data_IF_549985390776
#
_entry.id   IF_549985390776
#
_cell.length_a   1.000
_cell.length_b   1.000
_cell.length_c   1.000
_cell.angle_alpha   90.00
_cell.angle_beta   90.00
_cell.angle_gamma   90.00
#
_symmetry.space_group_name_H-M   'P 1'
#
loop_
_entity.id
_entity.type
_entity.pdbx_description
1 polymer ?
#
# COMPACT_ATOMS: atom_id res chain seq x y z
N UNK A 1 -37.99 -21.07 -82.50
CA UNK A 1 -37.78 -20.50 -81.64
C UNK A 1 -38.17 -21.16 -80.24
N UNK A 2 -37.27 -22.02 -79.86
CA UNK A 2 -37.28 -22.53 -78.78
C UNK A 2 -36.75 -22.57 -77.39
N UNK A 3 -37.66 -22.44 -76.58
CA UNK A 3 -36.29 -22.61 -74.97
C UNK A 3 -36.43 -23.80 -74.68
N UNK A 4 -35.42 -24.44 -73.53
CA UNK A 4 -34.86 -25.66 -73.52
C UNK A 4 -35.85 -25.88 -72.02
N UNK A 5 -36.24 -26.97 -71.10
CA UNK A 5 -36.49 -27.35 -69.68
C UNK A 5 -35.11 -27.28 -69.07
N UNK A 6 -34.92 -26.65 -68.01
CA UNK A 6 -34.82 -26.79 -66.43
C UNK A 6 -34.70 -28.19 -65.77
N UNK A 7 -33.35 -28.41 -65.59
CA UNK A 7 -33.71 -29.96 -64.49
C UNK A 7 -33.15 -29.14 -63.17
N UNK A 8 -33.64 -29.61 -62.11
CA UNK A 8 -33.22 -29.66 -60.85
C UNK A 8 -34.07 -30.37 -59.84
N UNK A 9 -34.48 -31.22 -59.19
CA UNK A 9 -32.78 -32.00 -58.27
C UNK A 9 -33.35 -32.43 -56.63
N UNK A 10 -34.12 -34.09 -57.10
CA UNK A 10 -34.26 -34.96 -55.34
C UNK A 10 -34.74 -34.02 -53.97
N UNK A 11 -35.39 -34.57 -53.78
CA UNK A 11 -35.95 -34.72 -52.42
C UNK A 11 -34.82 -35.82 -51.89
N UNK A 12 -34.43 -35.17 -50.20
CA UNK A 12 -33.74 -36.20 -49.16
C UNK A 12 -34.19 -35.79 -47.70
N UNK A 13 -33.86 -36.85 -47.52
CA UNK A 13 -34.91 -37.19 -45.79
C UNK A 13 -34.28 -36.36 -44.78
N UNK A 14 -35.32 -36.36 -43.77
CA UNK A 14 -35.29 -35.38 -42.74
C UNK A 14 -34.68 -36.10 -41.35
N UNK A 15 -32.81 -35.25 -41.13
CA UNK A 15 -32.34 -35.88 -39.69
C UNK A 15 -32.86 -35.67 -38.59
N UNK A 16 -32.73 -36.67 -37.59
CA UNK A 16 -33.26 -36.89 -36.45
C UNK A 16 -32.72 -35.75 -35.29
N UNK A 17 -33.60 -35.82 -34.47
CA UNK A 17 -33.86 -34.30 -33.42
C UNK A 17 -32.54 -34.10 -32.39
N UNK A 18 -31.38 -32.99 -32.17
CA UNK A 18 -30.46 -32.66 -31.45
C UNK A 18 -31.36 -32.91 -30.03
N UNK A 19 -30.55 -33.96 -29.40
CA UNK A 19 -30.67 -34.02 -27.42
C UNK A 19 -30.42 -32.18 -27.31
N UNK A 20 -31.85 -31.54 -27.09
CA UNK A 20 -31.09 -30.83 -25.43
C UNK A 20 -30.11 -31.31 -25.14
N UNK A 21 -29.39 -30.71 -24.69
CA UNK A 21 -28.24 -30.21 -23.09
C UNK A 21 -29.36 -30.06 -22.40
N UNK A 22 -29.83 -30.43 -21.61
CA UNK A 22 -30.28 -30.17 -20.34
C UNK A 22 -29.34 -29.41 -19.33
N UNK A 23 -29.21 -28.15 -19.05
CA UNK A 23 -28.54 -27.62 -18.18
C UNK A 23 -28.43 -28.58 -16.78
N UNK A 24 -27.36 -29.13 -16.16
CA UNK A 24 -27.23 -30.02 -15.00
C UNK A 24 -27.30 -28.36 -14.23
N UNK A 25 -28.30 -28.72 -13.05
CA UNK A 25 -27.89 -28.44 -11.69
C UNK A 25 -27.02 -26.85 -11.69
N UNK A 26 -27.57 -25.81 -11.11
CA UNK A 26 -27.54 -24.85 -10.65
C UNK A 26 -25.83 -25.19 -9.64
N UNK A 27 -24.74 -24.93 -10.08
CA UNK A 27 -23.86 -24.78 -8.84
C UNK A 27 -24.58 -24.30 -7.60
N UNK A 28 -24.10 -24.98 -7.05
CA UNK A 28 -24.43 -23.93 -4.86
C UNK A 28 -23.80 -22.50 -5.11
N UNK A 29 -24.87 -21.69 -4.84
CA UNK A 29 -24.13 -20.18 -4.48
C UNK A 29 -22.82 -20.28 -4.10
N UNK A 30 -21.89 -19.51 -4.72
CA UNK A 30 -20.66 -19.33 -4.50
C UNK A 30 -20.92 -18.98 -3.11
N UNK A 31 -19.99 -20.06 -1.88
CA UNK A 31 -19.70 -19.58 -0.76
C UNK A 31 -19.11 -18.55 -1.21
N UNK A 32 -19.18 -17.35 0.58
CA UNK A 32 -18.12 -15.95 0.15
C UNK A 32 -16.46 -16.65 0.39
N UNK A 33 -15.97 -16.36 -0.32
CA UNK A 33 -14.06 -16.49 0.17
C UNK A 33 -13.77 -16.79 1.07
N UNK A 34 -13.94 -15.56 1.74
CA UNK A 34 -13.84 -15.17 3.07
C UNK A 34 -14.04 -16.45 4.10
N UNK A 35 -15.45 -17.31 3.72
CA UNK A 35 -16.00 -17.57 4.69
C UNK A 35 -15.76 -19.48 4.30
N UNK A 36 -15.46 -19.68 3.35
CA UNK A 36 -14.67 -20.98 2.91
C UNK A 36 -13.35 -20.84 3.96
N UNK A 37 -12.65 -19.52 3.22
CA UNK A 37 -11.45 -19.55 4.22
C UNK A 37 -11.47 -19.54 5.91
N UNK A 38 -12.43 -19.34 6.43
CA UNK A 38 -12.87 -19.19 8.13
C UNK A 38 -13.14 -20.45 8.50
N UNK A 39 -13.85 -21.56 7.48
CA UNK A 39 -13.71 -22.56 8.11
C UNK A 39 -12.96 -23.77 7.41
N UNK A 40 -11.95 -23.08 6.80
CA UNK A 40 -11.21 -24.48 6.94
C UNK A 40 -9.90 -24.34 7.73
N UNK A 41 -9.38 -22.29 7.77
CA UNK A 41 -8.50 -21.93 8.55
C UNK A 41 -9.21 -22.85 10.39
N UNK A 42 -10.60 -22.46 10.31
CA UNK A 42 -10.62 -23.14 12.16
C UNK A 42 -10.38 -24.47 11.98
N UNK A 43 -10.35 -25.26 10.77
CA UNK A 43 -10.44 -26.92 10.42
C UNK A 43 -9.17 -27.16 11.05
N UNK A 44 -8.12 -26.30 10.85
CA UNK A 44 -6.86 -26.81 10.90
C UNK A 44 -6.63 -26.13 12.29
N UNK A 45 -6.98 -25.11 12.67
CA UNK A 45 -7.33 -24.78 14.17
C UNK A 45 -7.13 -26.42 15.06
N UNK A 46 -8.55 -26.35 15.06
CA UNK A 46 -9.15 -27.62 15.69
C UNK A 46 -7.67 -28.71 15.62
N UNK A 47 -8.08 -29.33 14.31
CA UNK A 47 -6.98 -30.59 13.90
C UNK A 47 -5.48 -30.69 14.82
N UNK A 48 -4.64 -28.94 14.89
CA UNK A 48 -3.91 -29.54 15.85
C UNK A 48 -4.12 -28.89 17.15
N UNK A 49 -5.32 -28.50 17.94
CA UNK A 49 -5.66 -28.88 19.00
C UNK A 49 -5.85 -30.11 19.64
N UNK A 50 -6.32 -31.09 18.67
CA UNK A 50 -6.93 -32.24 19.05
C UNK A 50 -5.63 -33.68 18.69
N UNK A 51 -4.29 -32.61 18.24
CA UNK A 51 -3.05 -33.45 18.66
C UNK A 51 -2.34 -33.71 19.45
N UNK A 52 -2.20 -34.98 20.61
CA UNK A 52 -1.49 -34.10 22.18
C UNK A 52 -0.01 -34.36 21.66
N UNK A 53 0.77 -34.94 20.81
CA UNK A 53 1.48 -34.84 20.42
C UNK A 53 2.14 -33.28 20.10
N UNK A 54 1.95 -32.53 19.74
CA UNK A 54 2.50 -31.47 20.06
C UNK A 54 2.71 -30.75 20.88
N UNK A 55 3.72 -29.40 21.01
CA UNK A 55 4.38 -28.35 21.69
C UNK A 55 3.14 -27.32 21.61
N UNK A 56 3.81 -26.05 21.75
CA UNK A 56 3.58 -24.96 22.24
C UNK A 56 3.06 -23.93 20.55
N UNK A 57 2.21 -23.57 20.33
CA UNK A 57 2.07 -22.97 19.01
C UNK A 57 3.04 -21.64 18.52
N UNK A 58 3.91 -22.26 17.49
CA UNK A 58 4.91 -20.74 17.10
C UNK A 58 4.22 -20.10 16.57
N UNK A 59 4.96 -18.80 16.30
CA UNK A 59 4.87 -17.88 15.30
C UNK A 59 5.06 -18.47 13.98
N UNK A 60 5.85 -19.57 13.77
CA UNK A 60 5.73 -19.99 12.21
C UNK A 60 4.45 -21.14 11.67
N UNK A 61 3.88 -21.91 12.93
CA UNK A 61 2.75 -22.71 12.69
C UNK A 61 1.62 -21.99 12.41
N UNK A 62 1.10 -20.63 13.42
CA UNK A 62 0.71 -19.43 12.50
C UNK A 62 0.51 -19.00 11.41
N UNK A 63 1.39 -19.21 10.56
CA UNK A 63 1.54 -18.50 9.60
C UNK A 63 1.29 -19.49 8.44
N UNK A 64 1.66 -20.88 9.18
CA UNK A 64 1.83 -21.55 8.07
C UNK A 64 0.29 -22.13 8.10
N UNK A 65 -0.65 -22.22 9.13
CA UNK A 65 -2.21 -22.08 8.83
C UNK A 65 -3.10 -21.07 8.01
N UNK A 66 -2.50 -19.79 8.26
CA UNK A 66 -3.09 -19.21 7.30
C UNK A 66 -2.89 -19.25 5.75
N UNK A 67 -2.00 -19.67 5.44
CA UNK A 67 -0.90 -20.32 4.17
C UNK A 67 -1.75 -21.27 3.56
N UNK A 68 -1.59 -22.24 4.22
CA UNK A 68 -2.53 -23.68 3.96
C UNK A 68 -3.64 -23.51 3.80
N UNK A 69 -4.86 -22.47 4.93
CA UNK A 69 -5.90 -22.17 4.62
C UNK A 69 -6.38 -21.65 3.31
N UNK A 70 -5.90 -20.42 3.05
CA UNK A 70 -5.45 -19.51 1.55
C UNK A 70 -5.15 -20.89 0.22
N UNK A 71 -4.51 -21.42 0.10
CA UNK A 71 -3.69 -22.09 -0.64
C UNK A 71 -5.22 -23.45 -0.81
N UNK A 72 -5.57 -23.73 0.20
CA UNK A 72 -6.87 -24.68 -0.39
C UNK A 72 -8.09 -23.75 -0.67
N UNK A 73 -8.36 -22.71 0.09
CA UNK A 73 -9.16 -21.88 -0.73
C UNK A 73 -9.53 -21.71 -1.82
N UNK A 74 -8.17 -20.49 -2.19
CA UNK A 74 -7.80 -20.32 -3.66
C UNK A 74 -8.10 -21.78 -4.90
N UNK A 75 -7.40 -22.84 -4.08
CA UNK A 75 -7.92 -23.86 -5.09
C UNK A 75 -9.41 -24.20 -5.07
N UNK A 76 -10.10 -23.94 -4.38
CA UNK A 76 -11.38 -24.57 -4.32
C UNK A 76 -12.64 -23.78 -4.79
N UNK A 77 -12.01 -22.12 -4.98
CA UNK A 77 -12.84 -20.91 -5.28
C UNK A 77 -12.57 -20.48 -6.45
N UNK A 78 -11.09 -20.00 -7.20
CA UNK A 78 -10.78 -20.08 -8.48
C UNK A 78 -10.55 -21.17 -8.98
N UNK A 79 -9.55 -22.25 -8.89
CA UNK A 79 -9.78 -23.42 -9.61
C UNK A 79 -8.64 -23.19 -10.39
N UNK A 80 -8.84 -24.26 -11.52
CA UNK A 80 -7.89 -24.13 -13.00
C UNK A 80 -8.55 -23.76 -13.51
N UNK A 81 -10.08 -23.22 -13.60
CA UNK A 81 -10.57 -22.47 -14.72
C UNK A 81 -9.61 -21.07 -15.58
N UNK A 82 -10.30 -20.98 -16.58
CA UNK A 82 -10.23 -19.39 -17.63
C UNK A 82 -10.97 -18.10 -16.64
N UNK A 83 -9.71 -17.29 -15.87
CA UNK A 83 -10.16 -16.17 -14.72
C UNK A 83 -10.18 -14.71 -15.64
N UNK A 84 -11.53 -14.46 -16.03
CA UNK A 84 -11.35 -12.91 -15.76
C UNK A 84 -9.92 -11.89 -15.72
N UNK A 85 -9.76 -11.15 -16.18
CA UNK A 85 -8.87 -9.94 -16.19
C UNK A 85 -8.91 -9.40 -14.69
N UNK A 86 -10.38 -9.10 -14.52
CA UNK A 86 -10.88 -8.99 -13.18
C UNK A 86 -10.97 -9.75 -11.41
N UNK A 87 -10.95 -11.29 -12.15
CA UNK A 87 -10.63 -12.44 -11.07
C UNK A 87 -9.00 -12.50 -11.00
N UNK A 88 -8.11 -12.07 -11.67
CA UNK A 88 -6.96 -12.31 -12.04
C UNK A 88 -6.66 -11.08 -11.44
N UNK A 89 -7.05 -9.98 -11.20
CA UNK A 89 -6.47 -9.06 -10.33
C UNK A 89 -6.91 -8.85 -8.56
N UNK A 90 -8.09 -9.89 -8.71
CA UNK A 90 -8.57 -9.75 -7.07
C UNK A 90 -8.18 -11.12 -6.73
N UNK A 91 -8.19 -12.52 -7.11
CA UNK A 91 -6.95 -13.25 -6.36
C UNK A 91 -5.73 -12.80 -6.34
N UNK A 92 -5.16 -11.31 -7.06
CA UNK A 92 -3.88 -11.12 -6.50
C UNK A 92 -3.86 -10.10 -5.80
N UNK A 93 -5.10 -9.30 -5.29
CA UNK A 93 -5.34 -8.40 -4.07
C UNK A 93 -5.63 -9.44 -2.74
N UNK A 94 -6.72 -10.30 -3.23
CA UNK A 94 -6.69 -11.46 -1.92
C UNK A 94 -5.33 -11.59 -1.83
N UNK A 95 -5.05 -12.49 -2.28
CA UNK A 95 -3.24 -12.96 -1.70
C UNK A 95 -2.45 -11.84 -1.01
N UNK A 96 -2.29 -10.71 -1.12
CA UNK A 96 -1.78 -9.22 -0.76
C UNK A 96 -2.21 -9.32 1.07
N UNK A 97 -3.95 -9.44 0.68
CA UNK A 97 -4.56 -9.10 2.38
C UNK A 97 -4.82 -10.48 2.80
N UNK A 98 -4.63 -11.59 2.32
CA UNK A 98 -4.30 -12.43 3.68
C UNK A 98 -2.62 -12.97 3.92
N UNK A 99 -1.52 -12.78 2.73
CA UNK A 99 -0.28 -12.81 3.26
C UNK A 99 -0.03 -11.93 4.24
N UNK A 100 -0.85 -10.53 4.24
CA UNK A 100 -0.90 -9.18 5.33
C UNK A 100 -1.19 -9.96 6.63
N UNK A 101 -2.67 -10.70 7.06
CA UNK A 101 -2.74 -11.58 7.88
C UNK A 101 -1.90 -12.21 8.58
N UNK A 102 -1.35 -12.95 7.85
CA UNK A 102 -0.51 -14.08 8.32
C UNK A 102 1.52 -13.91 8.47
N UNK A 103 1.67 -12.27 8.39
CA UNK A 103 2.58 -11.83 9.05
C UNK A 103 2.65 -11.26 10.35
N UNK A 104 1.64 -11.29 11.14
CA UNK A 104 0.62 -10.03 12.14
C UNK A 104 0.63 -11.36 13.11
N UNK A 105 1.22 -11.32 14.61
CA UNK A 105 0.22 -12.55 15.62
C UNK A 105 -0.73 -12.18 16.10
N UNK A 106 -0.89 -13.10 16.35
CA UNK A 106 -2.43 -13.50 16.66
C UNK A 106 -3.19 -12.78 17.88
N UNK A 107 -3.72 -12.17 18.29
CA UNK A 107 -4.61 -12.09 19.59
C UNK A 107 -5.66 -13.38 19.16
N UNK A 108 -6.43 -13.21 20.52
CA UNK A 108 -7.15 -14.64 20.68
C UNK A 108 -8.67 -14.18 20.13
N UNK A 109 -8.30 -12.81 19.70
CA UNK A 109 -9.96 -12.21 19.16
C UNK A 109 -8.69 -12.53 17.47
N UNK A 110 -9.59 -13.16 16.69
CA UNK A 110 -9.11 -13.83 15.59
C UNK A 110 -8.21 -12.84 14.35
N UNK A 111 -8.09 -11.57 14.55
CA UNK A 111 -7.83 -9.83 13.88
C UNK A 111 -7.37 -8.81 15.14
N UNK A 112 -5.96 -8.72 14.40
CA UNK A 112 -5.29 -7.83 15.20
C UNK A 112 -5.75 -7.30 16.20
N UNK A 113 -4.87 -7.29 17.27
CA UNK A 113 -4.73 -6.38 18.80
C UNK A 113 -3.45 -5.33 18.75
N UNK A 114 -3.16 -4.65 19.19
CA UNK A 114 -2.48 -3.30 18.42
C UNK A 114 -0.82 -3.52 18.27
N UNK A 115 -0.56 -4.02 17.79
CA UNK A 115 0.87 -4.46 17.76
C UNK A 115 2.03 -3.50 16.78
N UNK A 116 1.12 -2.69 16.51
CA UNK A 116 1.70 -1.04 16.08
C UNK A 116 2.55 -0.69 16.81
N UNK A 117 2.12 -0.58 17.91
CA UNK A 117 3.17 -0.07 19.19
C UNK A 117 4.54 -0.65 19.51
N UNK A 118 4.56 -1.69 19.11
CA UNK A 118 5.96 -2.47 19.10
C UNK A 118 6.72 -1.83 18.25
N UNK A 119 6.30 -1.22 17.08
CA UNK A 119 7.22 -0.41 16.20
C UNK A 119 7.48 0.90 16.03
N UNK A 120 7.26 1.18 17.26
CA UNK A 120 7.31 2.93 17.26
C UNK A 120 8.81 2.71 18.30
N UNK A 121 9.79 2.21 18.26
CA UNK A 121 11.32 1.69 18.58
C UNK A 121 11.94 3.20 17.45
N UNK A 122 11.48 3.22 16.42
CA UNK A 122 12.55 4.18 15.84
C UNK A 122 12.15 5.88 16.03
N UNK A 123 10.80 6.01 16.90
CA UNK A 123 10.66 7.32 17.31
C UNK A 123 11.39 8.00 19.21
N UNK A 124 11.90 8.96 18.75
CA UNK A 124 12.70 9.78 19.58
C UNK A 124 11.80 11.06 20.18
N UNK A 125 11.63 11.26 21.42
CA UNK A 125 10.71 12.21 22.10
C UNK A 125 11.56 13.37 21.40
N UNK A 126 10.85 14.43 20.91
CA UNK A 126 10.88 15.91 20.30
C UNK A 126 11.59 16.64 21.73
N UNK A 127 12.91 17.06 21.34
CA UNK A 127 13.77 18.06 22.73
C UNK A 127 12.21 19.14 23.38
N UNK A 128 11.98 19.61 22.69
CA UNK A 128 10.74 20.50 23.02
C UNK A 128 9.83 19.94 23.73
N UNK A 129 9.24 18.85 23.58
CA UNK A 129 8.62 18.14 24.73
C UNK A 129 9.12 17.30 25.65
N UNK A 130 10.03 17.16 25.79
CA UNK A 130 10.95 16.15 26.73
C UNK A 130 10.33 16.82 28.55
N UNK A 131 9.93 18.17 28.81
CA UNK A 131 9.67 18.54 30.00
C UNK A 131 8.28 18.15 29.90
N UNK A 132 7.73 18.85 29.40
CA UNK A 132 5.87 18.44 28.95
C UNK A 132 6.05 17.26 29.71
N UNK A 133 5.95 16.14 28.60
CA UNK A 133 6.01 14.69 28.98
C UNK A 133 6.22 14.11 29.86
N UNK A 134 7.19 14.95 30.84
CA UNK A 134 7.33 14.13 32.09
C UNK A 134 7.09 14.60 33.14
N UNK A 135 5.70 15.75 32.83
CA UNK A 135 4.85 16.31 34.15
C UNK A 135 4.01 15.34 33.94
N UNK A 136 3.64 14.76 33.05
CA UNK A 136 2.50 13.79 32.55
C UNK A 136 2.81 12.36 32.71
N UNK A 137 4.23 12.06 33.06
CA UNK A 137 4.70 11.12 33.86
C UNK A 137 5.12 9.99 32.09
N UNK A 138 4.90 10.66 30.88
CA UNK A 138 5.52 10.32 29.69
C UNK A 138 6.89 10.03 29.73
N UNK A 139 7.79 8.34 29.46
CA UNK A 139 9.21 8.98 29.50
C UNK A 139 9.58 8.14 28.01
N UNK A 140 8.94 7.38 27.29
CA UNK A 140 9.07 7.16 26.41
C UNK A 140 7.87 7.27 24.62
N UNK A 141 8.30 7.38 23.96
CA UNK A 141 7.38 7.69 22.90
C UNK A 141 6.22 6.60 22.82
N UNK A 142 6.84 5.90 22.86
CA UNK A 142 5.85 4.33 22.89
C UNK A 142 4.66 4.90 23.89
N UNK A 143 5.37 5.02 25.42
CA UNK A 143 4.45 5.52 26.35
C UNK A 143 3.17 6.66 25.34
N UNK A 144 3.96 7.27 25.57
CA UNK A 144 3.30 8.73 25.06
C UNK A 144 2.15 8.29 24.09
N UNK A 145 2.28 7.68 22.77
CA UNK A 145 1.22 7.20 21.81
C UNK A 145 0.32 6.17 22.49
N UNK A 146 0.90 5.22 23.62
CA UNK A 146 -0.08 4.52 23.86
C UNK A 146 -1.50 5.39 24.95
N UNK A 147 -0.50 5.87 25.53
CA UNK A 147 -2.01 7.07 26.14
C UNK A 147 -2.48 7.61 26.03
N UNK A 148 -2.08 8.54 24.48
CA UNK A 148 -3.00 9.27 23.33
C UNK A 148 -3.83 8.53 23.17
N UNK A 149 -3.68 7.10 22.51
CA UNK A 149 -4.59 6.15 21.85
C UNK A 149 -5.39 5.48 23.11
N UNK A 150 -5.40 5.19 24.16
CA UNK A 150 -6.21 5.19 25.12
C UNK A 150 -7.39 5.94 25.68
N UNK A 151 -6.65 7.31 25.53
CA UNK A 151 -7.73 8.43 26.25
C UNK A 151 -8.40 8.93 24.59
N UNK A 152 -8.13 8.75 23.60
CA UNK A 152 -8.93 8.63 21.59
C UNK A 152 -10.06 7.70 22.36
N UNK A 153 -9.66 6.38 22.71
CA UNK A 153 -10.69 5.57 22.63
C UNK A 153 -11.58 5.71 23.89
N UNK A 154 -11.29 6.05 24.99
CA UNK A 154 -12.00 7.05 25.91
C UNK A 154 -13.05 7.77 25.82
N UNK A 155 -12.38 8.78 24.99
CA UNK A 155 -13.29 10.23 24.72
C UNK A 155 -14.45 9.22 23.63
N UNK A 156 -14.04 8.53 22.53
CA UNK A 156 -14.89 7.68 21.54
C UNK A 156 -16.16 7.09 22.32
N UNK A 157 -15.62 6.40 23.44
CA UNK A 157 -16.79 5.68 24.46
C UNK A 157 -17.62 6.47 24.86
N UNK A 158 -17.24 7.78 25.41
CA UNK A 158 -17.68 8.90 26.53
C UNK A 158 -18.77 9.66 25.53
N UNK A 159 -18.24 9.91 24.44
CA UNK A 159 -19.08 10.40 22.99
C UNK A 159 -19.87 9.16 23.04
N UNK A 160 -20.22 7.93 22.53
CA UNK A 160 -21.25 7.42 21.95
C UNK A 160 -22.15 6.65 23.53
N UNK A 161 -21.93 7.14 24.29
CA UNK A 161 -22.56 6.77 26.02
C UNK A 161 -23.53 8.14 25.53
N UNK A 162 -23.15 9.28 25.71
CA UNK A 162 -23.34 10.82 25.93
C UNK A 162 -24.58 10.51 24.55
N UNK A 163 -24.43 10.09 23.02
CA UNK A 163 -25.15 9.82 22.15
C UNK A 163 -26.38 8.95 22.24
N UNK A 164 -26.44 8.09 23.75
CA UNK A 164 -27.24 7.17 23.90
C UNK A 164 -28.52 7.94 25.29
N UNK A 165 -27.97 8.69 25.67
CA UNK A 165 -28.64 9.61 26.97
C UNK A 165 -28.91 11.30 26.08
N UNK A 166 -30.09 11.38 26.01
CA UNK A 166 -31.01 12.42 25.43
C UNK A 166 -30.51 13.61 25.94
N UNK A 167 -30.55 13.51 27.41
CA UNK A 167 -30.56 14.87 28.28
C UNK A 167 -29.32 15.40 28.55
N UNK A 168 -27.84 14.98 27.94
CA UNK A 168 -26.72 15.67 28.48
C UNK A 168 -26.27 16.58 26.68
N UNK A 169 -26.19 17.73 26.60
CA UNK A 169 -25.23 18.56 25.64
C UNK A 169 -24.15 17.97 25.80
N UNK A 170 -23.48 17.48 24.11
CA UNK A 170 -22.11 17.36 23.73
C UNK A 170 -21.35 18.55 24.43
N UNK A 171 -21.82 19.31 24.75
CA UNK A 171 -20.83 20.58 25.08
C UNK A 171 -20.50 21.00 26.55
N UNK A 172 -20.89 20.24 27.41
CA UNK A 172 -21.13 20.31 28.98
C UNK A 172 -20.18 19.21 29.29
N UNK A 173 -19.67 17.70 28.25
CA UNK A 173 -18.62 16.98 28.84
C UNK A 173 -17.21 17.49 28.57
N UNK A 174 -16.86 18.07 29.47
CA UNK A 174 -15.00 18.54 29.18
C UNK A 174 -14.53 17.44 29.42
N UNK A 175 -14.05 16.40 28.27
CA UNK A 175 -13.59 15.04 28.25
C UNK A 175 -11.89 16.17 28.06
N UNK A 176 -10.94 15.64 29.49
CA UNK A 176 -9.56 15.88 29.20
C UNK A 176 -9.04 15.32 27.88
N UNK A 177 -8.64 16.14 27.31
CA UNK A 177 -7.69 15.35 25.90
C UNK A 177 -6.53 15.15 25.90
N UNK A 178 -5.69 15.59 27.40
CA UNK A 178 -4.56 15.00 27.73
C UNK A 178 -3.23 15.94 26.43
N UNK A 179 -2.42 16.29 27.16
CA UNK A 179 -1.44 17.01 26.28
C UNK A 179 -0.97 16.52 24.89
N UNK A 180 -1.62 15.81 24.64
CA UNK A 180 -1.22 14.43 23.33
C UNK A 180 -0.92 15.81 22.35
N UNK A 181 -1.76 16.41 21.53
CA UNK A 181 -1.36 17.68 20.46
C UNK A 181 0.36 18.23 21.10
N UNK A 182 0.14 18.79 22.25
CA UNK A 182 1.57 19.46 22.21
C UNK A 182 2.42 18.77 22.59
N UNK A 183 2.32 17.26 22.74
CA UNK A 183 3.89 16.51 22.83
C UNK A 183 4.15 15.91 21.10
N UNK A 184 5.43 15.92 20.92
CA UNK A 184 6.01 16.18 19.48
C UNK A 184 7.01 14.97 19.65
N UNK A 185 6.80 14.10 18.77
CA UNK A 185 7.59 13.08 18.52
C UNK A 185 8.37 13.10 16.86
N UNK A 186 10.09 12.96 17.07
CA UNK A 186 10.73 12.33 15.41
C UNK A 186 10.71 11.28 15.46
N UNK A 187 10.78 10.73 13.84
CA UNK A 187 10.87 9.67 13.46
C UNK A 187 12.37 9.10 12.85
N UNK A 188 13.14 8.36 13.07
CA UNK A 188 14.31 8.25 13.25
C UNK A 188 14.39 6.95 12.23
N UNK A 189 15.17 7.27 10.72
CA UNK A 189 14.94 6.14 10.14
C UNK A 189 16.03 5.08 10.32
N UNK A 190 15.90 4.11 9.97
CA UNK A 190 17.11 2.87 10.12
C UNK A 190 18.16 3.28 8.96
N UNK A 191 19.21 3.12 9.62
CA UNK A 191 19.95 3.30 8.78
C UNK A 191 21.07 1.62 8.94
N UNK A 192 21.91 2.05 7.93
CA UNK A 192 23.03 0.65 7.79
C UNK A 192 24.01 0.46 8.42
N UNK A 193 24.58 1.32 9.15
CA UNK A 193 24.96 1.37 10.88
C UNK A 193 24.43 2.16 12.10
N UNK A 194 24.88 2.32 13.16
CA UNK A 194 24.94 3.35 14.56
C UNK A 194 25.72 4.92 14.11
N UNK A 195 26.77 4.21 13.28
CA UNK A 195 27.03 6.21 13.12
C UNK A 195 26.71 6.26 12.02
N UNK A 196 25.56 6.27 11.27
CA UNK A 196 24.92 6.73 10.18
C UNK A 196 23.47 7.13 10.75
N UNK A 197 23.02 6.31 11.80
CA UNK A 197 21.96 6.91 12.47
C UNK A 197 22.41 8.17 13.77
N UNK A 198 23.35 7.73 14.01
CA UNK A 198 24.11 9.44 14.82
C UNK A 198 24.21 10.44 13.72
N UNK A 199 24.44 10.48 12.72
CA UNK A 199 25.17 11.48 11.71
C UNK A 199 23.38 12.48 11.47
N UNK A 200 21.92 11.69 11.82
CA UNK A 200 21.20 12.38 11.37
C UNK A 200 20.94 13.56 11.94
N UNK A 201 20.53 14.77 11.70
CA UNK A 201 20.14 15.78 11.98
C UNK A 201 18.81 15.65 12.53
N UNK A 202 18.83 15.51 13.70
CA UNK A 202 17.08 15.68 14.54
C UNK A 202 16.57 16.69 14.25
N UNK A 203 17.33 17.95 14.49
CA UNK A 203 16.94 19.39 14.77
C UNK A 203 16.43 19.52 12.99
N UNK A 204 16.31 19.01 11.94
CA UNK A 204 16.19 18.88 10.71
C UNK A 204 14.65 17.79 10.71
N UNK A 205 14.44 17.22 11.16
CA UNK A 205 12.89 16.50 11.09
C UNK A 205 11.63 16.73 11.37
N UNK A 206 10.93 16.98 10.49
CA UNK A 206 9.77 17.42 10.98
C UNK A 206 9.19 16.50 12.04
N UNK A 207 8.86 17.32 13.56
CA UNK A 207 8.19 16.76 14.58
C UNK A 207 6.83 16.57 14.42
N UNK A 208 6.39 15.69 14.89
CA UNK A 208 4.86 14.94 14.49
C UNK A 208 4.63 14.73 16.33
N UNK A 209 3.26 15.01 16.53
CA UNK A 209 1.73 15.49 17.69
C UNK A 209 2.28 13.65 18.19
N UNK A 210 1.96 13.31 19.18
CA UNK A 210 1.75 12.27 19.55
C UNK A 210 0.44 11.55 19.11
N UNK A 211 -0.27 12.71 19.48
CA UNK A 211 -2.08 12.26 19.29
C UNK A 211 -2.41 12.13 17.28
N UNK A 212 -1.63 12.45 16.43
CA UNK A 212 -1.44 12.37 15.09
C UNK A 212 -0.73 11.12 14.60
N UNK A 213 -0.21 10.57 15.54
CA UNK A 213 0.57 9.47 15.23
C UNK A 213 -0.44 8.12 15.76
N UNK A 214 -1.08 8.35 17.10
CA UNK A 214 -1.88 7.49 18.12
C UNK A 214 -3.33 7.54 17.04
N UNK A 215 -3.98 8.71 16.32
CA UNK A 215 -5.09 8.95 15.33
C UNK A 215 -4.80 7.89 14.15
N UNK A 216 -3.49 7.88 13.73
CA UNK A 216 -3.38 7.20 12.50
C UNK A 216 -3.18 5.88 12.77
N UNK A 217 -2.19 4.80 13.66
CA UNK A 217 -2.33 4.09 14.56
C UNK A 217 -3.79 3.50 14.68
N UNK A 218 -4.66 4.11 15.14
CA UNK A 218 -5.89 3.55 15.60
C UNK A 218 -6.80 3.59 14.30
N UNK A 219 -6.55 4.18 13.37
CA UNK A 219 -7.60 4.26 12.29
C UNK A 219 -7.31 3.44 10.68
N UNK A 220 -6.16 2.84 11.04
CA UNK A 220 -4.76 2.28 10.28
C UNK A 220 -5.96 0.82 9.32
N UNK A 221 -6.24 1.09 8.28
CA UNK A 221 -7.34 0.15 7.31
C UNK A 221 -7.13 -1.22 7.72
N UNK A 222 -6.04 -1.75 7.86
CA UNK A 222 -5.30 -2.94 8.37
C UNK A 222 -6.03 -3.55 9.36
N UNK A 223 -6.20 -2.92 10.69
CA UNK A 223 -7.20 -2.65 12.25
C UNK A 223 -8.12 -3.45 11.46
N UNK A 224 -8.82 -3.25 10.86
CA UNK A 224 -10.85 -3.72 10.57
C UNK A 224 -10.79 -4.74 9.20
N UNK A 225 -9.47 -5.00 9.07
CA UNK A 225 -9.48 -5.97 7.89
C UNK A 225 -9.31 -7.41 8.53
N UNK A 226 -10.78 -7.73 8.95
CA UNK A 226 -11.25 -8.95 9.13
C UNK A 226 -11.42 -10.12 7.87
N UNK A 227 -11.68 -9.28 6.54
CA UNK A 227 -12.39 -9.97 5.86
C UNK A 227 -11.54 -9.48 4.51
N UNK A 228 -9.99 -10.55 3.86
CA UNK A 228 -9.75 -9.56 3.21
C UNK A 228 -9.87 -9.65 1.78
N UNK A 229 -10.89 -10.75 1.56
CA UNK A 229 -11.33 -11.08 -0.34
C UNK A 229 -12.09 -10.22 -0.07
N UNK A 230 -13.06 -9.72 0.65
CA UNK A 230 -14.25 -8.35 1.00
C UNK A 230 -13.73 -7.23 0.40
N UNK A 231 -12.44 -7.13 1.34
CA UNK A 231 -11.08 -6.27 0.65
C UNK A 231 -11.23 -5.37 -0.26
N UNK A 232 -10.57 -6.86 -1.27
CA UNK A 232 -10.05 -6.83 -2.30
C UNK A 232 -10.67 -6.23 -3.20
N UNK A 233 -12.63 -6.90 -3.44
CA UNK A 233 -13.47 -6.19 -3.67
C UNK A 233 -14.02 -4.93 -3.42
N UNK A 234 -13.83 -4.49 -2.07
CA UNK A 234 -14.19 -2.97 -1.77
C UNK A 234 -12.93 -1.85 -2.86
N UNK A 235 -11.69 -2.63 -3.32
CA UNK A 235 -10.70 -2.03 -3.57
C UNK A 235 -10.90 -1.76 -5.13
N UNK A 236 -11.22 -3.32 -5.73
CA UNK A 236 -11.26 -3.35 -6.85
C UNK A 236 -12.64 -2.89 -7.51
N UNK A 237 -13.54 -2.45 -6.64
CA UNK A 237 -14.95 -1.69 -7.23
C UNK A 237 -14.94 -0.14 -6.69
N UNK A 238 -14.09 0.18 -6.00
CA UNK A 238 -14.07 1.39 -5.30
C UNK A 238 -13.94 2.46 -6.57
N UNK A 239 -14.71 3.38 -6.67
CA UNK A 239 -14.91 4.12 -7.80
C UNK A 239 -15.57 5.99 -7.22
N UNK A 240 -16.44 5.77 -6.23
CA UNK A 240 -16.45 6.88 -5.27
C UNK A 240 -15.43 7.93 -5.04
N UNK A 241 -15.88 9.16 -5.59
CA UNK A 241 -15.08 10.10 -4.87
C UNK A 241 -14.46 10.15 -3.91
N UNK A 242 -15.43 10.41 -2.81
CA UNK A 242 -15.19 10.70 -1.66
C UNK A 242 -14.55 9.26 -0.75
N UNK A 243 -14.50 7.82 -1.20
CA UNK A 243 -14.10 7.12 -0.42
C UNK A 243 -12.34 7.19 -1.69
N UNK A 244 -12.56 7.21 -2.31
CA UNK A 244 -10.92 7.19 -2.80
C UNK A 244 -10.35 8.77 -2.35
N UNK A 245 -10.63 9.59 -1.84
CA UNK A 245 -10.13 11.00 -1.31
C UNK A 245 -9.36 10.21 0.30
N UNK A 246 -10.62 9.52 1.03
CA UNK A 246 -10.34 9.07 1.90
C UNK A 246 -9.56 7.92 1.73
N UNK A 247 -9.08 7.45 1.46
CA UNK A 247 -7.63 6.46 1.36
C UNK A 247 -6.72 6.71 0.70
N UNK A 248 -6.94 8.37 -0.03
CA UNK A 248 -5.26 8.76 -0.78
C UNK A 248 -5.10 9.65 0.78
N UNK A 249 -5.95 10.57 1.54
CA UNK A 249 -5.82 10.98 2.94
C UNK A 249 -5.35 9.95 3.77
N UNK A 250 -5.64 8.72 4.12
CA UNK A 250 -5.09 7.89 4.99
C UNK A 250 -3.52 7.84 4.41
N UNK A 251 -2.93 7.49 3.43
CA UNK A 251 -1.88 6.81 2.34
C UNK A 251 -0.95 8.39 2.90
N UNK A 252 -1.21 9.28 2.38
CA UNK A 252 -0.43 10.52 2.92
C UNK A 252 -0.44 10.38 4.35
N UNK A 253 -1.57 10.37 5.18
CA UNK A 253 -1.27 10.72 6.95
C UNK A 253 -0.27 9.77 7.35
N UNK A 254 -0.25 8.29 6.67
CA UNK A 254 1.05 7.19 6.84
C UNK A 254 1.91 7.56 6.62
N UNK A 255 2.25 8.40 5.58
CA UNK A 255 3.66 8.86 5.47
C UNK A 255 3.87 9.76 6.10
N UNK A 256 3.10 11.15 6.38
CA UNK A 256 3.37 12.05 7.13
C UNK A 256 3.60 11.86 9.01
N UNK A 257 2.58 10.69 9.17
CA UNK A 257 3.03 11.02 10.69
C UNK A 257 3.05 8.79 11.09
N UNK A 258 2.89 8.30 10.45
CA UNK A 258 3.25 6.93 11.13
C UNK A 258 4.43 6.57 9.48
N UNK A 259 5.67 7.01 9.32
CA UNK A 259 6.34 6.44 8.17
C UNK A 259 6.93 4.96 8.98
N UNK A 260 7.26 4.78 10.28
CA UNK A 260 7.76 3.57 10.93
C UNK A 260 7.00 2.70 10.24
N UNK A 261 5.74 2.87 10.22
CA UNK A 261 4.48 1.85 9.24
C UNK A 261 5.41 1.54 7.78
N UNK A 262 5.92 2.05 6.71
CA UNK A 262 6.40 1.71 5.86
C UNK A 262 8.09 1.39 5.87
N UNK A 263 8.22 1.53 6.68
CA UNK A 263 10.08 0.65 6.99
C UNK A 263 10.08 -0.36 7.77
N UNK A 264 9.30 -0.42 8.86
CA UNK A 264 9.02 -1.80 9.33
C UNK A 264 8.13 -2.80 9.26
N UNK A 265 7.32 -2.26 8.66
CA UNK A 265 6.20 -2.94 8.35
C UNK A 265 5.73 -3.48 6.40
N UNK A 266 6.30 -4.38 6.25
CA UNK A 266 5.99 -5.03 5.17
C UNK A 266 4.67 -4.93 4.46
N UNK A 267 3.54 -5.14 5.12
CA UNK A 267 2.11 -5.11 5.19
C UNK A 267 1.81 -3.60 4.52
N UNK A 268 1.77 -2.83 5.74
CA UNK A 268 1.25 -0.98 5.37
C UNK A 268 2.32 -0.40 4.50
N UNK A 269 3.36 -1.03 3.82
CA UNK A 269 4.18 -0.41 3.11
C UNK A 269 3.31 -1.16 1.55
N UNK A 270 2.70 -2.13 1.76
CA UNK A 270 2.04 -2.61 0.14
C UNK A 270 0.40 -2.03 0.08
N UNK A 271 0.07 -2.16 1.56
CA UNK A 271 -1.67 -1.15 0.87
C UNK A 271 -1.28 0.28 0.57
N UNK A 272 0.11 1.13 1.47
CA UNK A 272 0.31 2.17 0.99
C UNK A 272 0.57 2.46 -0.61
N UNK A 273 1.62 1.77 -1.06
CA UNK A 273 2.25 1.25 -2.11
C UNK A 273 0.85 1.15 -3.32
N UNK A 274 -0.37 0.66 -3.21
CA UNK A 274 -1.57 0.53 -3.76
C UNK A 274 -2.51 1.82 -3.77
N UNK A 275 -2.04 3.04 -2.74
CA UNK A 275 -2.94 3.84 -3.44
C UNK A 275 -2.23 4.79 -3.32
N UNK A 276 -0.95 5.48 -3.04
CA UNK A 276 0.12 6.28 -3.84
C UNK A 276 1.30 5.48 -4.41
N UNK A 277 1.99 6.22 -5.52
CA UNK A 277 2.91 6.03 -6.25
C UNK A 277 4.10 5.93 -5.00
N UNK A 278 5.09 5.43 -5.40
CA UNK A 278 6.33 5.41 -4.77
C UNK A 278 6.53 7.07 -4.72
N UNK A 279 7.25 7.50 -6.13
CA UNK A 279 7.71 8.95 -6.13
C UNK A 279 7.20 9.59 -5.11
N UNK A 280 5.90 9.68 -5.01
CA UNK A 280 5.11 10.28 -3.95
C UNK A 280 4.87 10.53 -2.20
N UNK A 281 5.15 9.32 -1.87
CA UNK A 281 6.00 8.69 -0.81
C UNK A 281 7.57 9.04 -0.53
N UNK A 282 8.34 8.90 -1.45
CA UNK A 282 9.64 9.49 -1.34
C UNK A 282 9.35 10.74 -1.02
N UNK A 283 8.82 11.85 -2.39
CA UNK A 283 8.95 13.11 -2.08
C UNK A 283 8.31 13.59 -0.45
N UNK A 284 7.68 12.94 0.15
CA UNK A 284 6.65 13.55 1.38
C UNK A 284 7.74 12.97 2.84
N UNK A 285 8.65 12.10 2.43
CA UNK A 285 9.64 11.50 3.26
C UNK A 285 10.99 12.66 3.17
N UNK A 286 11.21 13.17 2.35
CA UNK A 286 11.81 13.97 2.18
C UNK A 286 11.93 15.32 2.42
N UNK A 287 9.95 15.90 2.50
CA UNK A 287 10.50 16.56 2.80
C UNK A 287 9.54 17.12 4.23
N UNK A 288 9.39 15.91 5.24
CA UNK A 288 9.73 15.26 6.35
C UNK A 288 11.14 15.35 7.04
N UNK A 289 11.94 15.81 6.10
CA UNK A 289 13.52 15.56 6.96
C UNK A 289 13.92 14.31 6.60
N UNK A 290 13.37 13.16 6.52
CA UNK A 290 13.74 11.65 6.10
C UNK A 290 14.04 11.12 4.80
N UNK A 291 15.32 11.16 5.38
CA UNK A 291 16.49 10.82 4.35
C UNK A 291 16.19 9.30 3.60
N UNK A 292 16.03 8.91 2.56
CA UNK A 292 15.78 7.94 1.55
C UNK A 292 17.34 7.21 0.90
N UNK A 293 18.04 7.85 0.94
CA UNK A 293 19.42 6.86 0.99
C UNK A 293 19.80 5.89 2.13
N UNK A 294 19.60 4.23 1.48
CA UNK A 294 20.20 3.45 2.22
C UNK A 294 18.19 3.01 2.62
N UNK A 295 17.07 3.67 2.52
CA UNK A 295 16.13 3.41 3.20
C UNK A 295 15.14 2.41 2.64
N UNK A 296 14.75 1.89 3.93
CA UNK A 296 13.46 0.24 3.49
C UNK A 296 12.43 0.46 2.33
N UNK A 297 12.35 2.03 2.56
CA UNK A 297 10.68 2.34 1.52
C UNK A 297 11.85 2.08 0.07
N UNK A 298 12.63 1.65 -0.20
CA UNK A 298 13.10 1.32 -1.29
C UNK A 298 12.41 0.19 -2.45
N UNK A 299 12.27 0.09 -3.36
CA UNK A 299 11.86 -0.62 -4.70
C UNK A 299 11.98 -1.96 -4.21
N UNK A 300 13.51 -2.12 -3.85
CA UNK A 300 13.98 -3.64 -3.42
C UNK A 300 13.04 -3.96 -2.10
N UNK A 301 12.24 -3.04 -1.10
CA UNK A 301 11.25 -3.86 -0.07
C UNK A 301 10.01 -4.22 -0.51
N UNK A 302 9.94 -3.71 -1.60
CA UNK A 302 8.10 -3.35 -2.01
C UNK A 302 8.63 -4.97 -3.29
N UNK A 303 9.75 -5.00 -3.57
CA UNK A 303 10.27 -6.25 -4.75
C UNK A 303 10.18 -7.96 -4.10
N UNK A 304 11.18 -7.04 -2.64
CA UNK A 304 11.28 -8.38 -2.13
C UNK A 304 9.81 -9.12 -1.37
N UNK A 305 8.93 -8.13 -0.95
CA UNK A 305 7.77 -8.73 -0.58
C UNK A 305 6.88 -9.17 -1.68
N UNK A 306 7.07 -8.76 -2.67
CA UNK A 306 6.43 -9.22 -4.15
C UNK A 306 7.05 -11.03 -4.27
N UNK A 307 8.33 -11.17 -4.41
CA UNK A 307 8.88 -12.23 -4.07
C UNK A 307 8.60 -12.84 -2.89
N UNK A 308 8.58 -12.44 -1.82
CA UNK A 308 7.49 -13.19 -0.54
C UNK A 308 6.57 -14.13 -0.79
N UNK A 309 5.41 -13.38 -1.80
CA UNK A 309 4.22 -13.41 -2.07
C UNK A 309 4.50 -15.06 -3.08
N UNK A 310 5.80 -15.25 -3.75
CA UNK A 310 5.85 -16.00 -4.99
C UNK A 310 5.57 -15.54 -6.03
N UNK A 311 5.54 -14.06 -5.98
CA UNK A 311 5.70 -13.71 -7.57
C UNK A 311 6.90 -13.14 -8.06
N UNK A 312 7.67 -14.21 -8.62
CA UNK A 312 9.18 -14.19 -8.70
C UNK A 312 9.35 -13.79 -10.37
N UNK A 313 8.27 -13.33 -11.22
CA UNK A 313 8.49 -13.35 -12.26
C UNK A 313 7.51 -11.89 -12.69
N UNK A 314 7.89 -11.31 -13.77
CA UNK A 314 7.09 -10.31 -14.09
C UNK A 314 5.61 -10.62 -14.61
N UNK A 315 5.30 -11.92 -15.06
CA UNK A 315 3.63 -12.28 -15.53
C UNK A 315 3.43 -12.30 -14.21
N UNK A 316 3.85 -13.16 -13.01
CA UNK A 316 3.07 -13.12 -11.56
C UNK A 316 2.89 -12.12 -11.08
N UNK A 317 3.54 -10.74 -11.22
CA UNK A 317 3.46 -9.54 -10.60
C UNK A 317 2.41 -8.75 -11.15
N UNK A 318 2.30 -8.65 -12.56
CA UNK A 318 1.31 -7.91 -13.65
C UNK A 318 0.07 -7.92 -12.95
N UNK A 319 -0.77 -8.90 -12.35
CA UNK A 319 -1.74 -8.52 -11.81
C UNK A 319 -2.13 -7.63 -11.16
N UNK A 320 -1.11 -7.53 -9.63
CA UNK A 320 -0.79 -6.73 -8.61
C UNK A 320 -0.06 -5.45 -9.70
N UNK A 321 0.72 -5.11 -10.11
CA UNK A 321 1.26 -3.75 -10.43
C UNK A 321 0.16 -3.21 -11.27
N UNK A 322 -0.30 -3.66 -12.31
CA UNK A 322 -1.46 -3.68 -13.20
C UNK A 322 -2.51 -2.64 -12.40
N UNK A 323 -2.77 -3.61 -11.61
CA UNK A 323 -4.33 -2.83 -10.51
C UNK A 323 -3.37 -1.69 -9.74
N UNK A 324 -2.76 -1.65 -9.31
CA UNK A 324 -1.77 -0.67 -8.28
C UNK A 324 -1.42 0.66 -9.15
N UNK A 325 -1.38 0.36 -10.65
CA UNK A 325 -1.36 1.55 -11.54
C UNK A 325 -2.62 2.14 -11.87
N UNK A 326 -3.59 1.36 -12.26
CA UNK A 326 -5.13 1.62 -12.51
C UNK A 326 -5.58 2.32 -11.12
N UNK A 327 -5.56 1.94 -9.67
CA UNK A 327 -5.88 2.35 -8.71
C UNK A 327 -5.44 3.87 -8.60
N UNK A 328 -3.80 3.68 -8.37
CA UNK A 328 -3.15 5.17 -8.08
C UNK A 328 -4.01 6.06 -9.11
N UNK A 329 -4.10 6.45 -10.06
CA UNK A 329 -4.95 6.87 -11.24
C UNK A 329 -6.10 7.12 -10.94
N UNK A 330 -7.41 6.19 -10.49
CA UNK A 330 -8.07 6.78 -9.91
C UNK A 330 -8.12 7.79 -9.17
N UNK A 331 -7.10 7.31 -7.99
CA UNK A 331 -6.93 8.11 -7.03
C UNK A 331 -6.93 9.47 -6.89
N UNK A 332 -5.86 9.39 -7.97
CA UNK A 332 -5.29 11.16 -8.13
C UNK A 332 -6.11 11.49 -9.34
N UNK A 333 -6.66 10.64 -9.79
CA UNK A 333 -7.98 11.73 -10.90
C UNK A 333 -9.63 12.26 -9.98
N UNK A 334 -9.36 11.51 -9.14
CA UNK A 334 -10.34 11.90 -7.72
C UNK A 334 -10.17 13.35 -6.77
N UNK A 335 -8.74 13.51 -6.31
CA UNK A 335 -7.97 14.14 -5.58
C UNK A 335 -7.73 15.64 -6.52
N UNK A 336 -7.72 15.57 -7.70
CA UNK A 336 -7.06 16.69 -8.46
C UNK A 336 -8.18 15.89 -9.80
N UNK A 337 -9.63 16.10 -9.68
CA UNK A 337 -10.02 16.81 -11.00
C UNK A 337 -9.47 17.78 -11.51
N UNK A 338 -8.99 17.14 -12.74
CA UNK A 338 -8.46 17.59 -13.77
C UNK A 338 -9.07 18.98 -14.02
N UNK A 339 -8.17 19.92 -13.57
CA UNK A 339 -9.38 21.42 -14.70
C UNK A 339 -9.51 20.95 -15.73
N UNK A 340 -11.00 20.75 -16.16
CA UNK A 340 -11.65 20.27 -17.76
C UNK A 340 -10.60 21.30 -18.75
N UNK A 341 -9.58 20.54 -19.26
CA UNK A 341 -9.09 21.36 -19.98
C UNK A 341 -9.88 21.30 -21.19
N UNK A 342 -10.69 22.80 -21.43
CA UNK A 342 -11.17 22.95 -22.61
C UNK A 342 -10.63 22.03 -23.48
N UNK A 343 -11.27 21.17 -24.34
CA UNK A 343 -10.33 20.54 -25.23
C UNK A 343 -10.40 21.91 -26.17
N UNK A 344 -9.57 21.86 -27.09
CA UNK A 344 -8.83 22.89 -27.91
C UNK A 344 -9.86 22.89 -28.91
N UNK A 345 -10.88 23.91 -29.26
CA UNK A 345 -12.11 23.51 -30.13
C UNK A 345 -11.10 23.68 -31.35
N UNK A 346 -11.01 22.26 -32.14
CA UNK A 346 -10.81 22.39 -33.79
C UNK A 346 -11.21 23.18 -34.05
N UNK A 347 -11.23 24.47 -34.70
CA UNK A 347 -11.82 25.78 -35.94
C UNK A 347 -10.98 24.67 -36.72
N UNK A 348 -12.42 24.04 -37.17
CA UNK A 348 -12.43 23.91 -38.84
C UNK A 348 -12.83 25.36 -39.59
N UNK A 349 -11.79 24.96 -40.28
CA UNK A 349 -11.18 26.37 -41.19
C UNK A 349 -11.26 25.57 -42.34
N UNK A 350 -12.32 25.73 -43.67
CA UNK A 350 -12.52 25.12 -44.53
C UNK A 350 -11.81 25.69 -45.62
N UNK A 351 -11.51 24.67 -46.36
CA UNK A 351 -11.34 24.49 -48.02
C UNK A 351 -10.06 25.69 -48.89
N UNK A 352 -9.25 24.82 -48.90
CA UNK A 352 -8.52 24.98 -50.09
C UNK A 352 -7.72 23.71 -51.23
N UNK A 353 -8.29 22.94 -51.90
CA UNK A 353 -7.60 21.86 -52.74
C UNK A 353 -5.90 22.47 -53.83
N UNK A 354 -5.04 21.71 -53.27
CA UNK A 354 -4.10 21.48 -54.73
C UNK A 354 -3.05 20.78 -54.84
N UNK A 355 -2.71 20.28 -55.69
CA UNK A 355 -2.12 19.26 -56.25
C UNK A 355 -0.32 18.80 -56.14
N UNK A 356 0.02 17.44 -55.34
CA UNK A 356 1.13 17.20 -55.81
C UNK A 356 2.26 17.44 -56.20
N UNK A 357 3.84 17.21 -55.54
CA UNK A 357 5.14 16.77 -56.03
C UNK A 357 6.31 16.99 -54.54
N UNK A 358 6.44 15.78 -54.62
CA UNK A 358 8.15 15.63 -54.12
C UNK A 358 8.79 16.01 -54.94
N UNK A 359 10.20 15.61 -54.30
CA UNK A 359 11.24 16.54 -53.41
C UNK A 359 12.50 17.14 -53.29
N UNK A 360 13.17 17.85 -52.46
CA UNK A 360 14.72 16.76 -51.55
C UNK A 360 15.18 16.84 -50.60
N UNK A 361 15.68 16.69 -50.08
CA UNK A 361 15.92 16.44 -48.39
C UNK A 361 17.09 17.78 -47.94
N UNK A 362 16.51 18.38 -46.52
CA UNK A 362 17.74 19.25 -46.40
C UNK A 362 17.76 18.86 -44.90
N UNK A 363 19.37 18.50 -44.93
CA UNK A 363 19.86 18.00 -43.71
C UNK A 363 20.48 19.32 -43.39
N UNK A 364 19.81 20.25 -41.97
CA UNK A 364 20.83 21.06 -41.32
C UNK A 364 20.40 21.95 -39.80
N UNK A 365 20.46 21.72 -39.03
CA UNK A 365 20.19 22.56 -37.24
C UNK A 365 19.11 24.06 -38.02
N UNK A 366 17.96 23.76 -37.44
CA UNK A 366 17.54 25.35 -37.26
C UNK A 366 17.22 25.88 -35.74
N UNK A 367 17.96 26.74 -34.91
CA UNK A 367 17.42 26.68 -33.84
C UNK A 367 15.89 27.49 -33.41
N UNK A 368 15.46 27.16 -32.71
CA UNK A 368 14.11 28.04 -32.44
C UNK A 368 13.92 29.30 -32.28
N UNK A 369 12.70 29.55 -32.86
CA UNK A 369 12.52 31.19 -32.95
C UNK A 369 12.07 31.90 -31.44
N UNK A 370 13.43 32.37 -31.36
CA UNK A 370 12.84 33.31 -29.51
C UNK A 370 11.75 34.54 -30.06
N UNK A 371 10.57 34.51 -29.11
CA UNK A 371 9.38 35.49 -29.29
C UNK A 371 9.93 36.56 -28.16
N UNK A 372 10.84 37.58 -27.96
CA UNK A 372 10.88 38.54 -26.95
C UNK A 372 10.13 39.94 -27.21
N UNK A 373 8.43 39.82 -26.91
CA UNK A 373 7.87 40.90 -27.15
C UNK A 373 8.44 42.06 -25.90
N UNK A 374 8.47 43.29 -25.90
CA UNK A 374 8.46 44.12 -24.71
C UNK A 374 6.61 44.76 -24.28
N UNK A 375 6.56 44.94 -23.30
CA UNK A 375 5.30 45.63 -22.45
C UNK A 375 4.19 45.11 -21.93
N UNK A 376 4.16 44.60 -21.07
CA UNK A 376 3.15 44.86 -19.79
C UNK A 376 3.52 44.14 -18.57
N UNK A 377 3.21 45.03 -17.42
CA UNK A 377 3.54 44.25 -16.14
C UNK A 377 2.07 44.05 -15.57
N UNK A 378 2.97 42.86 -14.71
CA UNK A 378 1.61 42.17 -14.19
C UNK A 378 1.23 40.92 -14.49
N UNK A 379 2.25 39.71 -14.03
CA UNK A 379 1.65 38.73 -13.63
C UNK A 379 3.12 37.56 -13.28
N UNK A 380 3.19 37.40 -12.16
CA UNK A 380 4.17 36.56 -11.22
C UNK A 380 3.96 34.85 -12.03
N UNK A 381 4.63 34.43 -12.69
CA UNK A 381 4.92 32.95 -13.04
C UNK A 381 6.26 32.60 -12.32
N UNK A 382 6.61 31.78 -11.19
CA UNK A 382 7.86 31.66 -10.83
C UNK A 382 7.92 29.83 -11.12
N UNK A 383 8.06 30.10 -12.86
CA UNK A 383 9.08 28.63 -13.03
C UNK A 383 10.58 29.19 -13.03
N UNK A 384 10.93 28.33 -11.91
CA UNK A 384 12.90 29.03 -11.79
C UNK A 384 13.08 27.59 -12.79
N UNK A 385 13.71 28.47 -13.87
CA UNK A 385 14.60 27.67 -14.63
C UNK A 385 16.31 27.56 -14.38
N UNK A 386 16.34 26.96 -13.84
CA UNK A 386 17.93 26.58 -13.14
C UNK A 386 18.82 25.95 -13.93
N UNK A 387 19.78 26.49 -14.43
CA UNK A 387 20.79 26.00 -15.69
C UNK A 387 21.93 24.74 -14.68
N UNK A 388 21.45 23.65 -15.24
CA UNK A 388 22.65 22.50 -14.74
C UNK A 388 24.26 22.66 -14.59
N UNK A 389 24.75 22.55 -13.00
CA UNK A 389 25.85 22.43 -12.72
C UNK A 389 26.85 21.66 -13.37
N UNK A 390 27.87 22.19 -14.11
CA UNK A 390 29.05 22.05 -14.79
C UNK A 390 29.63 20.29 -13.88
N UNK A 391 29.71 19.32 -14.38
CA UNK A 391 30.26 18.26 -13.91
C UNK A 391 31.76 17.98 -14.93
N UNK A 392 32.68 18.64 -13.59
CA UNK A 392 33.81 18.31 -13.69
C UNK A 392 34.35 16.97 -12.83
N UNK A 393 34.86 16.20 -13.99
CA UNK A 393 35.23 15.19 -13.76
C UNK A 393 36.21 14.79 -12.57
N UNK A 394 36.50 13.90 -11.22
CA UNK A 394 37.48 13.60 -10.49
C UNK A 394 37.50 12.30 -10.85
N UNK A 395 38.81 11.69 -11.60
CA UNK A 395 38.94 10.60 -11.74
C UNK A 395 40.45 10.69 -12.31
N UNK A 396 40.91 10.80 -10.65
CA UNK A 396 42.80 10.71 -11.25
C UNK A 396 42.87 9.43 -10.97
N UNK A 397 43.92 8.33 -11.98
CA UNK A 397 44.38 7.52 -11.84
C UNK A 397 45.65 7.10 -10.78
N UNK A 398 45.27 6.15 -10.59
CA UNK A 398 46.80 4.95 -10.04
C UNK A 398 46.69 5.33 -8.60
N UNK A 399 47.55 3.50 -7.74
CA UNK A 399 47.81 2.20 -8.51
C UNK A 399 47.44 0.94 -7.73
N UNK A 400 47.70 -0.44 -8.55
CA UNK A 400 47.55 -1.18 -7.92
C UNK A 400 49.11 -1.69 -7.02
N UNK A 401 48.61 -2.49 -5.84
CA UNK A 401 49.48 -3.41 -5.00
C UNK A 401 48.61 -3.94 -3.85
N UNK A 402 49.26 -5.82 -3.96
CA UNK A 402 49.59 -6.30 -3.30
C UNK A 402 48.47 -6.89 -1.86
N UNK A 403 48.36 -8.35 -2.14
CA UNK A 403 47.46 -9.33 -1.72
C UNK A 403 47.98 -9.73 -0.38
N UNK A 404 47.03 -10.51 0.26
CA UNK A 404 47.25 -11.87 1.35
C UNK A 404 47.47 -11.49 2.75
N UNK A 405 46.54 -11.59 2.96
CA UNK A 405 46.51 -12.82 4.43
C UNK A 405 45.42 -13.40 5.47
N UNK A 406 45.17 -14.49 5.31
CA UNK A 406 44.74 -14.82 7.11
C UNK A 406 43.51 -14.14 7.63
N UNK A 407 42.76 -14.65 8.37
CA UNK A 407 41.92 -16.35 9.01
C UNK A 407 41.17 -15.90 9.70
N UNK A 408 39.69 -16.55 10.12
CA UNK A 408 38.98 -17.50 11.28
C UNK A 408 39.60 -16.47 12.58
N UNK A 409 37.72 -16.04 12.64
CA UNK A 409 37.79 -16.57 14.12
C UNK A 409 36.03 -16.66 14.17
N UNK A 410 35.36 -17.62 14.61
CA UNK A 410 34.10 -18.67 15.00
C UNK A 410 34.50 -17.39 16.74
N UNK A 411 32.98 -16.87 16.58
CA UNK A 411 32.75 -16.68 17.97
C UNK A 411 30.80 -16.61 18.30
N UNK A 412 30.64 -17.65 18.82
CA UNK A 412 29.65 -17.94 19.08
C UNK A 412 28.75 -16.82 20.23
N UNK A 413 27.35 -16.57 20.09
CA UNK A 413 26.85 -15.64 21.17
C UNK A 413 25.31 -15.80 20.84
N UNK A 414 24.87 -17.18 21.94
CA UNK A 414 23.34 -17.32 22.51
C UNK A 414 23.12 -16.17 23.23
N UNK A 415 22.24 -15.71 22.94
CA UNK A 415 21.38 -14.46 23.68
C UNK A 415 20.01 -15.12 24.38
N UNK A 416 19.82 -15.21 24.97
CA UNK A 416 18.55 -16.05 25.32
C UNK A 416 16.99 -15.22 25.45
N UNK A 417 15.83 -15.34 24.64
CA UNK A 417 15.00 -14.53 25.60
C UNK A 417 13.67 -15.73 25.42
N UNK A 418 13.54 -16.59 26.73
CA UNK A 418 12.56 -17.17 27.34
C UNK A 418 12.21 -16.52 28.37
N UNK A 419 11.15 -15.93 28.68
CA UNK A 419 10.39 -15.58 29.80
C UNK A 419 8.79 -15.97 29.81
N UNK A 420 8.50 -17.65 30.57
CA UNK A 420 6.83 -17.73 30.18
C UNK A 420 6.25 -16.81 30.76
N UNK A 421 4.95 -16.09 30.09
CA UNK A 421 3.88 -15.41 30.33
C UNK A 421 2.84 -16.74 30.70
N UNK A 422 2.38 -16.69 31.89
CA UNK A 422 1.41 -17.77 32.69
C UNK A 422 0.31 -16.66 31.99
N UNK A 423 -0.62 -18.25 32.02
CA UNK A 423 -2.14 -18.06 31.72
C UNK A 423 -3.07 -18.53 32.79
N UNK A 424 -3.68 -17.50 33.12
CA UNK A 424 -4.73 -18.07 33.90
C UNK A 424 -6.14 -16.80 33.58
#
# INVERSE_FOLDING_TARGET
>A
MSPAAITQGAAASPTPPQQQNTPTGAAPTPKNFDDIFHAKFMHIIQSWKNDPSRGQLTQKDRKAFIETAYAETDQSYFGMRGLSDQEIKLRALTKVFYKVLAEEPWSEDWIRAPDVERKLSKFEMHKDSIALAAEHGLHTPRDAVKAAREAAIKHQETLKEVAKEPTKSKKELKIPRGPYDEIEIIYIAGTVSSTATNKIDRENIYPVSVSSVANVLQNHICRDMVRPFSMAERFLNCTETQELEKMRKFACDVCDFAPHLLDNDNVSLLVVLLILPRSDCCRRFENNGIRIEGSTISHRKAECMKNKMGWNTAELKKPYDGFANEFQQRVKNACNPGSRGQRPKNKRTSSTPTHSAYPPPHMGYMASPQLRGPDSPHDTNSGINIPPPNMQSIYTDAPTAMASLLSRATAVLNSNADEPMDLS
#
